data_IF_116225083500
#
_entry.id   IF_116225083500
#
_cell.length_a   1.000
_cell.length_b   1.000
_cell.length_c   1.000
_cell.angle_alpha   90.00
_cell.angle_beta   90.00
_cell.angle_gamma   90.00
#
_symmetry.space_group_name_H-M   'P 1'
#
loop_
_entity.id
_entity.type
_entity.pdbx_description
1 polymer ?
#
# COMPACT_ATOMS: atom_id res chain seq x y z
N UNK A 1 69.72 -34.30 18.76
CA UNK A 1 69.63 -33.86 20.65
C UNK A 1 68.83 -33.46 20.53
N UNK A 2 68.07 -33.58 21.67
CA UNK A 2 66.42 -33.02 22.36
C UNK A 2 66.04 -31.59 22.13
N UNK A 3 65.01 -30.80 22.09
CA UNK A 3 64.26 -30.91 23.22
C UNK A 3 62.83 -29.91 22.23
N UNK A 4 61.90 -29.97 22.43
CA UNK A 4 60.43 -30.49 23.18
C UNK A 4 59.89 -29.15 23.70
N UNK A 5 58.66 -29.21 22.76
CA UNK A 5 57.49 -28.40 23.05
C UNK A 5 56.64 -28.44 22.17
N UNK A 6 55.30 -29.24 23.17
CA UNK A 6 53.71 -29.81 22.60
C UNK A 6 53.68 -28.15 22.58
N UNK A 7 51.95 -27.78 22.20
CA UNK A 7 50.90 -28.30 22.75
C UNK A 7 49.70 -27.42 21.06
N UNK A 8 48.50 -28.28 21.66
CA UNK A 8 47.63 -28.00 20.98
C UNK A 8 47.14 -27.91 19.01
N UNK A 9 46.06 -28.75 18.87
CA UNK A 9 45.38 -28.73 17.85
C UNK A 9 43.86 -27.70 18.66
N UNK A 10 44.07 -26.91 17.72
CA UNK A 10 42.41 -26.03 18.05
C UNK A 10 41.22 -25.99 16.80
N UNK A 11 40.21 -26.56 17.08
CA UNK A 11 39.23 -27.24 16.46
C UNK A 11 38.13 -26.11 16.54
N UNK A 12 38.03 -25.38 14.94
CA UNK A 12 36.28 -24.64 14.77
C UNK A 12 36.46 -23.34 15.43
N UNK A 13 36.02 -22.62 14.35
CA UNK A 13 34.62 -21.96 14.02
C UNK A 13 34.50 -21.14 13.18
N UNK A 14 32.97 -21.01 13.07
CA UNK A 14 32.31 -20.30 11.47
C UNK A 14 32.43 -19.14 11.52
N UNK A 15 32.43 -18.44 10.40
CA UNK A 15 32.36 -16.89 9.93
C UNK A 15 30.82 -16.86 9.84
N UNK A 16 30.93 -15.67 10.32
CA UNK A 16 29.30 -15.44 11.09
C UNK A 16 28.00 -14.75 9.93
N UNK A 17 27.28 -15.86 9.75
CA UNK A 17 26.22 -15.25 8.98
C UNK A 17 25.75 -13.86 9.38
N UNK A 18 25.21 -13.04 8.92
CA UNK A 18 24.33 -11.82 9.75
C UNK A 18 22.85 -11.94 10.68
N UNK A 19 23.15 -12.06 11.88
CA UNK A 19 21.21 -12.52 12.25
C UNK A 19 20.45 -11.89 11.91
N UNK A 20 19.50 -12.82 11.21
CA UNK A 20 18.35 -13.16 11.00
C UNK A 20 17.66 -12.66 11.73
N UNK A 21 16.86 -11.47 12.31
CA UNK A 21 15.86 -10.72 12.74
C UNK A 21 14.65 -12.11 12.73
N UNK A 22 14.59 -12.75 13.45
CA UNK A 22 13.32 -13.48 14.03
C UNK A 22 12.54 -13.12 14.73
N UNK A 23 12.34 -11.87 14.18
CA UNK A 23 11.25 -11.23 15.31
C UNK A 23 9.56 -11.67 14.22
N UNK A 24 8.43 -12.54 14.66
CA UNK A 24 7.48 -12.32 14.17
C UNK A 24 6.75 -11.82 14.01
N UNK A 25 6.31 -10.90 13.54
CA UNK A 25 5.15 -10.53 12.58
C UNK A 25 4.16 -10.62 13.50
N UNK A 26 3.66 -10.76 14.80
CA UNK A 26 2.61 -11.63 15.66
C UNK A 26 1.08 -10.58 14.92
N UNK A 27 0.73 -11.17 14.71
CA UNK A 27 -0.73 -10.69 14.30
C UNK A 27 -1.58 -10.56 15.50
N UNK A 28 -1.41 -8.74 15.95
CA UNK A 28 -2.22 -8.53 17.72
C UNK A 28 -3.60 -8.98 17.44
N UNK A 29 -4.05 -9.17 18.23
CA UNK A 29 -5.66 -9.69 18.88
C UNK A 29 -6.16 -8.08 19.27
N UNK A 30 -7.10 -7.92 17.90
CA UNK A 30 -7.36 -6.42 18.28
C UNK A 30 -9.06 -6.35 17.94
N UNK A 31 -10.06 -7.81 18.12
CA UNK A 31 -11.09 -7.47 17.59
C UNK A 31 -11.90 -6.16 18.11
N UNK A 32 -11.74 -5.17 17.56
CA UNK A 32 -13.37 -4.07 17.89
C UNK A 32 -14.06 -4.58 17.33
N UNK A 33 -15.19 -4.65 17.65
CA UNK A 33 -16.59 -5.25 17.02
C UNK A 33 -16.75 -3.58 16.02
N UNK A 34 -16.77 -3.77 14.80
CA UNK A 34 -17.91 -3.01 14.02
C UNK A 34 -19.03 -2.94 14.04
N UNK A 35 -19.95 -2.20 13.96
CA UNK A 35 -21.07 -2.10 13.83
C UNK A 35 -21.73 -2.88 12.76
N UNK A 36 -22.89 -3.38 12.91
CA UNK A 36 -23.63 -4.29 11.85
C UNK A 36 -24.17 -3.51 10.78
N UNK A 37 -23.93 -4.13 9.74
CA UNK A 37 -24.08 -3.60 8.17
C UNK A 37 -25.06 -3.23 8.39
N UNK A 38 -24.89 -1.94 7.20
CA UNK A 38 -26.18 -1.14 6.92
C UNK A 38 -26.96 -1.68 5.96
N UNK A 39 -28.13 -2.11 5.92
CA UNK A 39 -28.35 -2.58 5.06
C UNK A 39 -29.00 -1.56 4.04
N UNK A 40 -28.70 -1.38 2.55
CA UNK A 40 -29.13 -0.78 1.24
C UNK A 40 -29.96 -1.27 1.02
N UNK A 41 -30.73 -0.76 0.85
CA UNK A 41 -32.45 -0.80 -0.64
C UNK A 41 -32.23 -2.26 -1.38
N UNK A 42 -33.21 -2.90 -1.21
CA UNK A 42 -33.25 -4.41 -1.62
C UNK A 42 -33.47 -4.61 -3.38
N UNK A 43 -32.24 -4.22 -4.15
CA UNK A 43 -31.94 -4.64 -5.12
C UNK A 43 -30.79 -5.47 -5.73
N UNK A 44 -30.84 -6.26 -5.68
CA UNK A 44 -29.65 -7.25 -6.27
C UNK A 44 -29.87 -7.98 -7.69
N UNK A 45 -28.92 -7.17 -8.29
CA UNK A 45 -29.16 -7.22 -9.46
C UNK A 45 -28.08 -8.91 -9.48
N UNK A 46 -28.53 -9.91 -10.30
CA UNK A 46 -27.83 -11.18 -10.08
C UNK A 46 -26.29 -10.67 -10.46
N UNK A 47 -25.38 -11.30 -9.88
CA UNK A 47 -23.90 -11.28 -9.90
C UNK A 47 -23.67 -13.05 -10.76
N UNK A 48 -22.92 -12.37 -12.15
CA UNK A 48 -22.55 -14.02 -12.97
C UNK A 48 -21.63 -14.09 -12.27
N UNK A 49 -21.54 -15.47 -12.21
CA UNK A 49 -20.42 -16.86 -11.74
C UNK A 49 -19.18 -16.33 -12.31
N UNK A 50 -17.80 -15.59 -11.68
CA UNK A 50 -16.54 -16.18 -12.18
C UNK A 50 -16.21 -14.95 -13.11
N UNK A 51 -17.30 -13.72 -13.34
CA UNK A 51 -16.04 -12.79 -13.73
C UNK A 51 -15.19 -11.66 -13.42
N UNK A 52 -14.50 -11.27 -12.75
CA UNK A 52 -13.57 -10.08 -12.08
C UNK A 52 -14.13 -9.17 -13.60
N UNK A 53 -14.41 -7.66 -12.83
CA UNK A 53 -14.57 -6.72 -13.32
C UNK A 53 -13.46 -5.62 -13.28
N UNK A 54 -13.21 -4.73 -14.53
CA UNK A 54 -11.80 -3.67 -14.54
C UNK A 54 -12.60 -2.44 -13.89
N UNK A 55 -12.03 -1.89 -13.01
CA UNK A 55 -12.72 -0.30 -12.55
C UNK A 55 -11.20 0.23 -12.80
N UNK A 56 -11.27 0.84 -14.23
CA UNK A 56 -10.31 1.97 -14.56
C UNK A 56 -10.87 3.28 -14.18
N UNK A 57 -10.28 4.19 -13.20
CA UNK A 57 -10.56 5.75 -12.59
C UNK A 57 -10.15 6.36 -13.87
N UNK A 58 -11.21 6.57 -15.18
CA UNK A 58 -10.56 7.55 -15.73
C UNK A 58 -11.55 8.68 -15.81
N UNK A 59 -10.19 9.87 -15.66
CA UNK A 59 -10.55 10.99 -14.93
C UNK A 59 -11.18 11.78 -16.20
N UNK A 60 -12.36 12.55 -15.85
CA UNK A 60 -12.48 13.55 -16.20
C UNK A 60 -11.68 15.24 -15.92
N UNK A 61 -11.04 15.09 -16.99
CA UNK A 61 -9.81 16.87 -16.82
C UNK A 61 -10.74 17.92 -16.14
N UNK A 62 -10.15 18.29 -14.53
CA UNK A 62 -10.42 19.59 -14.01
C UNK A 62 -11.65 18.68 -13.18
N UNK A 63 -11.79 17.15 -12.85
CA UNK A 63 -12.88 17.18 -11.60
C UNK A 63 -11.95 17.38 -10.35
N UNK A 64 -12.72 17.62 -9.39
CA UNK A 64 -12.12 17.86 -7.94
C UNK A 64 -11.41 16.10 -7.51
N UNK A 65 -10.36 16.52 -6.87
CA UNK A 65 -9.99 15.12 -6.30
C UNK A 65 -9.64 15.08 -5.17
N UNK A 66 -10.24 13.40 -4.31
CA UNK A 66 -10.70 13.67 -2.82
C UNK A 66 -9.82 12.21 -2.59
N UNK A 67 -8.56 12.54 -2.39
CA UNK A 67 -7.62 11.48 -1.45
C UNK A 67 -7.78 10.46 -0.99
N UNK A 68 -8.58 11.24 -0.06
CA UNK A 68 -9.62 10.29 1.35
C UNK A 68 -10.33 9.08 0.28
N UNK A 69 -11.58 9.70 -0.18
CA UNK A 69 -12.45 8.73 -1.30
C UNK A 69 -11.43 7.62 -1.78
N UNK A 70 -10.82 7.81 -2.78
CA UNK A 70 -9.44 6.76 -3.33
C UNK A 70 -8.86 6.41 -2.25
N UNK A 71 -8.59 6.73 -1.41
CA UNK A 71 -8.22 5.48 -0.52
C UNK A 71 -9.54 4.62 0.06
N UNK A 72 -10.40 5.46 0.49
CA UNK A 72 -11.50 5.02 1.39
C UNK A 72 -12.20 3.95 0.19
N UNK A 73 -12.22 4.08 -0.82
CA UNK A 73 -13.14 3.39 -1.80
C UNK A 73 -12.96 1.99 -1.72
N UNK A 74 -11.36 1.63 -1.81
CA UNK A 74 -10.88 0.26 -1.86
C UNK A 74 -11.65 -0.53 -0.70
N UNK A 75 -11.75 0.23 0.96
CA UNK A 75 -12.25 -0.76 1.41
C UNK A 75 -13.99 -0.79 1.55
N UNK A 76 -15.01 0.41 0.97
CA UNK A 76 -15.91 0.00 0.48
C UNK A 76 -16.07 -0.94 -0.16
N UNK A 77 -15.68 -0.92 -1.10
CA UNK A 77 -15.32 -1.99 -2.60
C UNK A 77 -15.54 -3.80 -1.31
N UNK A 78 -14.35 -3.42 -0.73
CA UNK A 78 -13.76 -4.82 -0.02
C UNK A 78 -14.95 -5.12 1.11
N UNK A 79 -15.64 -3.98 1.29
CA UNK A 79 -17.05 -4.08 2.60
C UNK A 79 -18.64 -5.26 1.64
N UNK A 80 -18.44 -4.40 0.27
CA UNK A 80 -19.70 -4.58 -0.45
C UNK A 80 -19.01 -6.40 -1.28
N UNK A 81 -17.83 -6.71 -1.60
CA UNK A 81 -17.37 -8.19 -1.84
C UNK A 81 -17.84 -9.08 -0.58
N UNK A 82 -17.19 -8.35 0.42
CA UNK A 82 -17.69 -9.32 1.50
C UNK A 82 -19.04 -9.91 2.01
N UNK A 83 -19.82 -8.82 1.72
CA UNK A 83 -21.20 -8.85 1.84
C UNK A 83 -21.93 -9.83 0.82
N UNK A 84 -21.33 -10.10 -0.18
CA UNK A 84 -21.69 -10.63 -1.54
C UNK A 84 -22.33 -9.35 -2.46
N UNK A 85 -22.47 -8.40 -2.08
CA UNK A 85 -23.68 -7.01 -2.51
C UNK A 85 -22.49 -6.59 -3.85
N UNK A 86 -21.41 -6.65 -3.86
CA UNK A 86 -20.48 -7.02 -5.56
C UNK A 86 -19.73 -7.44 -5.76
N UNK A 87 -19.37 -7.97 -6.99
CA UNK A 87 -18.43 -8.89 -7.55
C UNK A 87 -16.41 -8.88 -7.45
N UNK A 88 -15.79 -9.46 -7.57
CA UNK A 88 -14.29 -9.42 -7.56
C UNK A 88 -14.14 -8.48 -8.59
N UNK A 89 -13.31 -7.70 -8.25
CA UNK A 89 -12.80 -6.24 -8.81
C UNK A 89 -11.41 -6.19 -9.09
N UNK A 90 -11.11 -5.69 -10.51
CA UNK A 90 -9.86 -4.80 -10.33
C UNK A 90 -9.80 -3.60 -10.50
N UNK A 91 -9.31 -2.48 -9.46
CA UNK A 91 -9.25 -1.39 -9.86
C UNK A 91 -8.33 -0.85 -10.04
N UNK A 92 -7.64 -0.32 -10.89
CA UNK A 92 -6.55 0.95 -11.55
C UNK A 92 -6.90 2.40 -11.32
N UNK A 93 -5.84 3.53 -10.67
CA UNK A 93 -5.92 4.44 -10.75
C UNK A 93 -4.93 4.84 -10.31
N UNK A 94 -4.58 6.33 -10.45
CA UNK A 94 -3.48 7.41 -9.94
C UNK A 94 -4.05 8.06 -8.97
N UNK A 95 -3.87 7.85 -7.79
CA UNK A 95 -3.49 8.71 -6.38
C UNK A 95 -3.86 10.27 -7.14
N UNK A 96 -4.55 10.94 -5.94
CA UNK A 96 -3.63 12.36 -5.66
C UNK A 96 -2.91 12.43 -4.67
N UNK A 97 -1.73 13.40 -4.95
CA UNK A 97 -0.77 13.27 -3.61
C UNK A 97 -1.29 13.04 -2.34
N UNK A 98 -1.07 12.00 -1.85
CA UNK A 98 -1.33 11.60 -0.71
C UNK A 98 -0.04 11.47 0.08
N UNK A 99 -0.13 11.29 1.71
CA UNK A 99 0.65 11.17 2.11
C UNK A 99 0.30 9.85 3.43
N UNK A 100 -0.13 8.33 2.85
CA UNK A 100 -1.00 7.42 3.57
C UNK A 100 -0.10 6.33 4.90
N UNK A 101 -0.45 7.22 5.90
CA UNK A 101 0.31 6.82 7.41
C UNK A 101 -0.56 5.24 7.25
N UNK A 102 -0.06 4.68 8.43
CA UNK A 102 -0.34 3.61 8.96
C UNK A 102 -0.95 3.86 10.86
N UNK A 103 -1.67 3.55 11.34
CA UNK A 103 -2.35 3.68 12.60
C UNK A 103 -1.35 3.51 13.86
N UNK A 104 0.18 2.72 13.30
CA UNK A 104 1.43 2.71 13.97
C UNK A 104 1.68 4.10 14.16
N UNK A 105 2.12 4.76 12.94
CA UNK A 105 2.27 6.45 12.77
C UNK A 105 1.96 6.88 13.58
N UNK A 106 0.25 6.82 13.10
CA UNK A 106 -0.80 7.57 13.70
C UNK A 106 -0.81 8.06 15.22
N UNK A 107 0.27 7.17 16.35
CA UNK A 107 0.53 7.10 17.15
C UNK A 107 1.98 7.36 17.76
N UNK A 108 2.76 7.85 17.14
CA UNK A 108 3.84 8.81 17.29
C UNK A 108 3.85 9.94 17.74
N UNK A 109 4.86 10.07 18.37
CA UNK A 109 4.62 11.52 19.36
C UNK A 109 4.77 12.77 18.26
N UNK A 110 5.78 12.40 17.48
CA UNK A 110 5.97 13.47 16.24
C UNK A 110 4.95 13.42 14.99
N UNK A 111 3.96 12.59 14.79
CA UNK A 111 3.39 12.52 14.14
C UNK A 111 2.54 13.41 13.30
N UNK A 112 1.79 14.44 14.35
CA UNK A 112 1.40 16.11 14.00
C UNK A 112 2.37 16.58 13.28
N UNK A 113 3.83 16.36 13.32
CA UNK A 113 4.92 17.56 12.64
C UNK A 113 5.13 16.73 10.67
N UNK A 114 4.59 15.24 10.87
CA UNK A 114 4.98 14.57 10.06
C UNK A 114 3.89 14.86 9.14
N UNK A 115 2.60 14.99 9.27
CA UNK A 115 1.11 15.31 8.86
C UNK A 115 1.55 16.78 8.25
N UNK A 116 2.00 17.58 8.99
CA UNK A 116 2.09 19.42 8.70
C UNK A 116 3.05 19.39 7.59
N UNK A 117 4.01 18.44 7.67
CA UNK A 117 5.46 18.66 6.66
C UNK A 117 4.89 18.00 5.22
N UNK A 118 3.57 16.96 5.15
CA UNK A 118 2.92 16.39 4.15
C UNK A 118 2.03 17.51 3.71
N UNK A 119 1.29 18.58 4.63
CA UNK A 119 0.00 19.34 3.71
C UNK A 119 1.20 20.34 3.60
N UNK A 120 2.37 20.96 4.03
CA UNK A 120 3.29 21.74 3.76
C UNK A 120 3.62 21.75 2.03
N UNK A 121 3.89 20.40 1.74
CA UNK A 121 4.00 19.75 0.02
C UNK A 121 3.35 19.56 -0.69
N UNK A 122 2.31 19.63 -0.19
CA UNK A 122 1.06 20.17 -1.05
C UNK A 122 0.22 18.51 -1.06
N UNK A 123 0.68 17.26 -0.17
CA UNK A 123 -0.02 16.01 -0.09
C UNK A 123 -1.20 15.98 1.30
N UNK A 124 -1.87 15.61 0.95
CA UNK A 124 -3.07 14.97 2.25
C UNK A 124 -2.62 14.04 2.73
N UNK A 125 -2.43 14.14 4.07
CA UNK A 125 -2.29 12.97 5.47
C UNK A 125 -3.33 12.45 5.49
N UNK A 126 -3.48 10.97 5.35
CA UNK A 126 -4.34 10.09 5.88
C UNK A 126 -3.92 8.63 6.55
N UNK A 127 -4.55 8.44 7.04
CA UNK A 127 -4.41 7.12 8.13
C UNK A 127 -5.27 6.35 7.73
N UNK A 128 -4.74 4.99 7.00
CA UNK A 128 -5.25 4.08 6.36
C UNK A 128 -5.02 2.87 7.30
N UNK A 129 -6.52 2.23 7.05
CA UNK A 129 -6.43 1.23 7.80
C UNK A 129 -5.32 -0.29 7.63
N UNK A 130 -5.01 -0.46 6.46
CA UNK A 130 -4.40 -1.50 6.10
C UNK A 130 -2.58 -1.17 7.03
N UNK A 131 -1.71 -2.07 7.13
CA UNK A 131 -0.61 -1.82 8.35
C UNK A 131 0.64 -1.35 7.15
N UNK A 132 1.78 -1.15 7.69
CA UNK A 132 3.30 -1.43 7.30
C UNK A 132 3.52 0.36 7.63
N UNK A 133 4.45 0.92 7.04
CA UNK A 133 4.91 2.23 7.10
C UNK A 133 4.10 2.76 6.44
N UNK A 134 5.01 4.34 6.38
CA UNK A 134 3.79 5.60 5.74
C UNK A 134 4.31 5.27 4.51
N UNK A 135 3.73 5.65 3.25
CA UNK A 135 4.00 5.53 1.86
C UNK A 135 2.98 6.68 1.32
N UNK A 136 4.38 7.64 0.46
CA UNK A 136 3.98 9.02 -0.51
C UNK A 136 3.35 7.87 -1.83
N UNK A 137 2.57 8.56 -2.01
CA UNK A 137 1.64 8.32 -3.15
C UNK A 137 1.72 9.94 -4.03
N UNK A 138 1.99 9.54 -5.34
CA UNK A 138 2.38 10.83 -6.38
C UNK A 138 0.92 10.57 -7.28
N UNK A 139 1.11 11.51 -8.10
CA UNK A 139 -0.29 11.02 -9.43
C UNK A 139 0.39 10.40 -10.82
N UNK A 140 1.35 10.06 -10.46
CA UNK A 140 2.70 9.17 -11.42
C UNK A 140 2.72 8.27 -10.21
N UNK A 141 1.97 7.84 -9.94
CA UNK A 141 2.00 6.23 -8.83
C UNK A 141 0.35 5.08 -9.90
N UNK A 142 0.66 4.20 -10.45
CA UNK A 142 0.09 3.62 -10.61
C UNK A 142 -0.55 2.83 -9.09
N UNK A 143 -1.91 2.61 -8.38
CA UNK A 143 -1.61 2.18 -7.60
C UNK A 143 -3.20 0.86 -8.04
N UNK A 144 -3.14 -0.33 -7.63
CA UNK A 144 -3.92 -1.71 -8.22
C UNK A 144 -4.23 -2.41 -7.04
N UNK A 145 -5.57 -2.11 -6.99
CA UNK A 145 -6.60 -2.82 -5.81
C UNK A 145 -7.08 -4.47 -6.45
N UNK A 146 -6.63 -5.24 -6.01
CA UNK A 146 -7.53 -6.56 -6.64
C UNK A 146 -8.52 -7.03 -5.28
N UNK A 147 -9.80 -7.04 -5.20
CA UNK A 147 -10.49 -6.97 -4.31
C UNK A 147 -11.14 -8.46 -4.70
N UNK A 148 -11.36 -9.36 -4.45
CA UNK A 148 -11.38 -11.07 -4.39
C UNK A 148 -12.38 -11.44 -3.07
N UNK A 149 -13.25 -12.33 -3.53
CA UNK A 149 -13.83 -13.05 -2.54
C UNK A 149 -13.38 -13.93 -2.01
N UNK A 150 -13.82 -14.27 -0.58
CA UNK A 150 -12.80 -15.57 -0.06
C UNK A 150 -13.54 -16.65 0.94
N UNK A 151 -13.85 -17.50 0.66
CA UNK A 151 -15.04 -18.27 0.92
C UNK A 151 -13.66 -19.11 1.86
N UNK A 152 -12.83 -19.26 1.91
CA UNK A 152 -12.03 -20.08 2.22
C UNK A 152 -10.59 -18.72 2.49
N UNK A 153 -10.79 -18.81 4.12
CA UNK A 153 -9.20 -17.99 4.40
C UNK A 153 -7.85 -18.68 3.76
N UNK A 154 -6.82 -18.03 2.98
CA UNK A 154 -6.46 -18.40 2.25
C UNK A 154 -4.86 -18.08 2.91
N UNK A 155 -3.54 -18.58 3.06
CA UNK A 155 -2.61 -17.90 3.65
C UNK A 155 -2.52 -16.57 2.99
N UNK A 156 -1.38 -15.69 3.85
CA UNK A 156 -1.43 -14.67 3.89
C UNK A 156 -0.04 -14.45 3.24
N UNK A 157 0.62 -15.48 3.64
CA UNK A 157 2.48 -15.08 2.89
C UNK A 157 1.97 -15.97 1.45
N UNK A 158 1.75 -16.67 1.45
CA UNK A 158 1.28 -17.43 0.07
C UNK A 158 0.86 -16.64 -0.89
N UNK A 159 -0.02 -15.76 -0.45
CA UNK A 159 -0.71 -14.57 -1.49
C UNK A 159 0.26 -13.65 -1.76
N UNK A 160 0.50 -12.96 -0.42
CA UNK A 160 1.69 -12.21 -1.26
C UNK A 160 2.63 -12.76 -2.32
N UNK A 161 3.42 -13.85 -1.74
CA UNK A 161 4.33 -14.52 -2.34
C UNK A 161 3.64 -14.49 -3.97
N UNK A 162 3.01 -15.28 -4.53
CA UNK A 162 2.15 -15.45 -5.62
C UNK A 162 1.79 -14.11 -6.10
N UNK A 163 1.21 -12.68 -5.83
CA UNK A 163 1.20 -11.57 -6.35
C UNK A 163 2.27 -10.85 -6.49
N UNK A 164 3.47 -11.32 -5.78
CA UNK A 164 5.04 -10.34 -5.98
C UNK A 164 5.81 -10.89 -7.61
N UNK A 165 5.23 -12.44 -7.46
CA UNK A 165 5.73 -13.17 -8.43
C UNK A 165 4.86 -12.51 -9.86
N UNK A 166 3.54 -12.32 -10.02
CA UNK A 166 2.94 -11.84 -11.01
C UNK A 166 3.47 -10.16 -11.21
N UNK A 167 3.50 -9.69 -10.42
CA UNK A 167 4.91 -8.44 -10.98
C UNK A 167 5.94 -7.95 -10.97
N UNK A 168 6.31 -8.68 -10.53
CA UNK A 168 7.86 -9.37 -11.27
C UNK A 168 8.05 -9.73 -12.19
N UNK A 169 7.15 -10.42 -12.96
CA UNK A 169 6.93 -11.28 -13.96
C UNK A 169 6.58 -9.62 -15.28
N UNK A 170 6.18 -9.19 -14.41
CA UNK A 170 5.27 -7.92 -15.51
C UNK A 170 6.29 -6.92 -15.58
N UNK A 171 6.93 -6.58 -14.37
CA UNK A 171 8.17 -5.65 -14.69
C UNK A 171 9.46 -6.21 -15.67
N UNK A 172 9.53 -7.96 -15.63
CA UNK A 172 10.59 -8.37 -16.53
C UNK A 172 9.92 -8.16 -17.80
N UNK A 173 8.78 -8.27 -18.33
CA UNK A 173 8.34 -8.12 -19.31
C UNK A 173 7.95 -6.85 -20.19
N UNK A 174 8.08 -5.59 -18.97
CA UNK A 174 8.77 -4.48 -19.24
C UNK A 174 10.17 -4.13 -19.25
N UNK A 175 11.20 -5.20 -19.59
CA UNK A 175 12.43 -4.82 -19.67
C UNK A 175 13.51 -4.54 -18.41
N UNK A 176 12.95 -4.74 -16.65
CA UNK A 176 13.28 -4.58 -15.96
C UNK A 176 14.32 -5.75 -15.46
N UNK A 177 15.37 -5.81 -14.88
CA UNK A 177 16.19 -7.12 -13.63
C UNK A 177 15.22 -6.66 -12.76
N UNK A 178 14.21 -7.37 -13.05
CA UNK A 178 12.99 -7.59 -11.09
C UNK A 178 13.29 -9.04 -10.50
N UNK A 179 13.53 -8.58 -9.76
CA UNK A 179 13.68 -9.27 -8.45
C UNK A 179 12.66 -9.10 -7.29
N UNK A 180 12.04 -10.72 -7.03
CA UNK A 180 11.04 -11.03 -5.92
C UNK A 180 11.87 -10.78 -4.70
N UNK A 181 11.59 -9.76 -3.79
CA UNK A 181 12.26 -9.71 -2.26
C UNK A 181 12.37 -8.24 -2.13
N UNK A 182 12.02 -7.87 -0.69
CA UNK A 182 12.72 -6.66 -0.24
C UNK A 182 14.27 -6.15 -0.04
N UNK A 183 14.63 -4.68 -0.37
CA UNK A 183 15.74 -4.63 -0.80
C UNK A 183 16.35 -3.53 1.08
N UNK A 184 17.09 -3.99 1.31
CA UNK A 184 17.81 -3.56 3.03
C UNK A 184 17.75 -2.30 2.45
N UNK A 185 17.15 -1.66 3.94
CA UNK A 185 16.89 -0.43 3.99
C UNK A 185 15.44 0.21 3.30
N UNK A 186 15.08 -0.58 2.41
CA UNK A 186 13.75 0.13 1.61
C UNK A 186 12.38 0.30 2.65
N UNK A 187 12.04 2.14 2.38
CA UNK A 187 10.72 2.24 2.40
C UNK A 187 9.67 1.46 2.59
N UNK A 188 8.87 1.57 3.97
CA UNK A 188 7.89 0.25 3.41
C UNK A 188 8.17 -0.53 3.65
N UNK A 189 9.23 -1.62 4.74
CA UNK A 189 9.58 -2.67 4.33
C UNK A 189 8.74 -3.95 3.71
N UNK A 190 8.62 -4.85 3.31
CA UNK A 190 8.24 -5.87 2.66
C UNK A 190 8.87 -7.17 1.91
N UNK A 191 8.51 -8.36 2.74
CA UNK A 191 9.57 -9.30 2.23
C UNK A 191 9.34 -9.60 0.72
N UNK A 192 8.07 -9.13 0.33
CA UNK A 192 7.64 -9.77 -1.13
C UNK A 192 7.01 -8.19 -2.06
N UNK A 193 7.95 -7.27 -1.48
CA UNK A 193 7.90 -6.19 -2.37
C UNK A 193 8.58 -6.71 -3.89
N UNK A 194 8.66 -6.01 -5.09
CA UNK A 194 9.73 -6.49 -6.55
C UNK A 194 10.60 -5.11 -6.41
N UNK A 195 11.65 -5.53 -6.57
CA UNK A 195 12.91 -4.46 -6.94
C UNK A 195 13.51 -4.29 -7.96
N UNK A 196 14.21 -3.10 -8.55
CA UNK A 196 15.19 -3.49 -10.21
C UNK A 196 16.98 -3.74 -9.26
N UNK A 197 17.00 -4.43 -9.86
CA UNK A 197 18.87 -4.65 -9.70
C UNK A 197 19.09 -5.43 -8.16
N UNK A 198 18.48 -5.72 -7.73
CA UNK A 198 18.55 -6.19 -5.94
C UNK A 198 19.04 -4.66 -5.17
N UNK A 199 18.39 -3.38 -5.87
CA UNK A 199 18.78 -2.09 -5.29
C UNK A 199 17.50 -1.10 -5.10
N UNK A 200 16.85 -1.46 -5.77
CA UNK A 200 15.63 0.09 -6.34
C UNK A 200 14.23 -0.87 -5.81
N UNK A 201 13.83 -0.76 -5.17
CA UNK A 201 12.10 -0.98 -4.90
C UNK A 201 11.79 -0.38 -6.20
N UNK A 202 10.58 -0.88 -6.65
CA UNK A 202 9.82 -0.75 -8.05
C UNK A 202 8.19 -0.86 -7.28
N UNK A 203 7.95 -2.03 -6.60
CA UNK A 203 6.98 -2.18 -6.30
C UNK A 203 6.69 -2.69 -4.71
N UNK A 204 5.56 -1.66 -4.28
CA UNK A 204 4.93 -1.90 -2.81
C UNK A 204 3.92 -3.22 -2.47
N UNK A 205 3.81 -4.08 -1.73
CA UNK A 205 2.42 -4.57 -1.51
C UNK A 205 1.77 -4.02 -0.22
N UNK A 206 0.30 -4.42 -0.16
CA UNK A 206 -0.29 -4.28 1.01
C UNK A 206 -1.45 -5.52 0.85
N UNK A 207 -2.21 -5.78 1.91
CA UNK A 207 -3.54 -6.85 1.94
C UNK A 207 -4.16 -6.36 2.69
N UNK A 208 -5.06 -6.58 2.84
CA UNK A 208 -6.75 -6.57 4.03
C UNK A 208 -7.87 -7.65 3.61
N UNK A 209 -7.97 -7.94 5.04
CA UNK A 209 -8.77 -9.29 5.07
C UNK A 209 -9.57 -9.03 5.94
N UNK A 210 -10.94 -9.50 5.81
CA UNK A 210 -12.26 -10.00 6.25
C UNK A 210 -12.59 -11.07 5.73
N UNK A 211 -13.55 -10.98 6.94
CA UNK A 211 -14.57 -12.32 6.76
C UNK A 211 -15.19 -12.66 5.18
N UNK A 212 -15.22 -13.43 4.05
CA UNK A 212 -15.32 -13.01 2.96
C UNK A 212 -15.26 -12.57 1.88
N UNK A 213 -13.91 -12.13 2.14
CA UNK A 213 -13.38 -10.97 0.85
C UNK A 213 -11.82 -10.85 1.49
N UNK A 214 -11.24 -10.52 -0.16
CA UNK A 214 -9.56 -9.92 0.46
C UNK A 214 -9.56 -8.63 -0.20
N UNK A 215 -8.77 -7.82 0.02
CA UNK A 215 -8.33 -6.38 -1.08
C UNK A 215 -6.71 -6.95 -0.57
N UNK A 216 -5.64 -6.99 -1.39
CA UNK A 216 -4.76 -7.02 -2.24
C UNK A 216 -4.17 -6.30 -2.73
N UNK A 217 -3.44 -4.63 -2.32
CA UNK A 217 -3.39 -3.41 -3.48
C UNK A 217 -1.50 -3.80 -3.66
N UNK A 218 -1.28 -3.04 -4.73
CA UNK A 218 0.28 -3.10 -4.99
C UNK A 218 0.03 -1.42 -6.04
N UNK A 219 1.19 -1.03 -5.34
CA UNK A 219 1.74 0.49 -6.00
C UNK A 219 3.01 0.47 -6.82
N UNK A 220 3.07 1.06 -7.94
CA UNK A 220 4.23 1.19 -8.73
C UNK A 220 4.39 2.77 -9.11
N UNK A 221 5.78 3.44 -8.31
CA UNK A 221 5.80 4.52 -9.62
C UNK A 221 6.19 4.54 -10.80
N UNK A 222 5.56 4.95 -11.48
CA UNK A 222 5.77 5.33 -13.27
C UNK A 222 6.57 5.95 -13.08
N UNK A 223 6.49 7.43 -12.37
CA UNK A 223 7.73 8.34 -11.91
C UNK A 223 8.00 8.76 -10.92
N UNK A 224 9.24 8.87 -10.24
CA UNK A 224 9.60 9.91 -9.43
C UNK A 224 9.59 11.15 -9.15
N UNK A 225 8.82 11.71 -8.71
CA UNK A 225 9.09 13.53 -8.41
C UNK A 225 9.69 13.54 -7.27
N UNK A 226 11.04 14.91 -7.65
CA UNK A 226 11.90 15.39 -6.81
C UNK A 226 11.19 15.90 -4.95
N UNK A 227 9.51 16.40 -5.46
CA UNK A 227 8.65 16.50 -4.18
C UNK A 227 8.40 15.07 -3.59
N UNK A 228 7.97 14.20 -4.19
CA UNK A 228 8.01 12.94 -3.60
C UNK A 228 8.96 12.52 -3.00
N UNK A 229 10.14 12.32 -3.76
CA UNK A 229 11.33 11.78 -2.68
C UNK A 229 11.77 12.84 -1.49
N UNK A 230 11.54 13.78 -1.68
CA UNK A 230 11.80 14.78 -0.61
C UNK A 230 10.95 14.90 0.75
N UNK A 231 9.58 14.30 0.54
CA UNK A 231 8.94 14.02 1.70
C UNK A 231 9.15 12.66 1.85
N UNK A 232 9.23 12.07 1.22
CA UNK A 232 9.57 10.72 2.10
C UNK A 232 10.97 10.66 2.73
N UNK A 233 11.97 11.37 2.49
CA UNK A 233 13.21 11.94 3.25
C UNK A 233 12.69 12.60 4.51
N UNK A 234 11.47 13.59 4.49
CA UNK A 234 11.44 14.65 5.48
C UNK A 234 10.37 13.21 6.30
N UNK A 235 9.67 12.94 6.11
CA UNK A 235 8.85 12.34 6.99
C UNK A 235 9.56 10.90 7.37
N UNK A 236 10.22 10.31 7.21
CA UNK A 236 10.72 9.24 7.33
C UNK A 236 11.71 10.03 9.00
N UNK A 237 12.56 10.79 8.12
CA UNK A 237 13.36 11.83 9.18
C UNK A 237 12.43 12.05 10.19
N UNK A 238 11.40 12.77 10.41
CA UNK A 238 10.36 13.15 11.27
C UNK A 238 10.06 12.31 12.59
N UNK A 239 9.88 10.86 11.53
CA UNK A 239 9.65 9.98 12.60
C UNK A 239 10.28 8.92 13.12
N UNK A 240 11.74 9.39 12.39
CA UNK A 240 12.76 8.57 12.66
C UNK A 240 12.66 6.65 12.60
N UNK A 241 12.08 6.78 11.13
CA UNK A 241 11.85 5.46 10.50
C UNK A 241 13.49 5.50 9.55
N UNK A 242 14.71 4.21 10.62
CA UNK A 242 15.50 4.09 9.80
C UNK A 242 14.65 3.64 8.21
N UNK A 243 15.65 4.22 7.10
CA UNK A 243 15.93 3.81 5.59
C UNK A 243 16.68 4.75 5.23
N UNK A 244 17.05 3.97 3.52
CA UNK A 244 18.24 4.26 2.97
C UNK A 244 17.29 5.13 1.44
N UNK A 245 17.42 6.37 1.24
CA UNK A 245 16.88 7.31 -0.04
C UNK A 245 17.24 6.53 -1.30
N UNK A 246 18.16 5.53 -1.09
CA UNK A 246 18.89 5.56 -2.80
C UNK A 246 17.79 4.43 -3.06
N UNK A 247 17.17 3.56 -2.13
CA UNK A 247 16.37 2.61 -2.92
C UNK A 247 14.94 2.75 -2.78
N UNK A 248 14.16 3.57 -2.86
CA UNK A 248 13.46 4.68 -3.47
C UNK A 248 13.57 4.34 -5.15
N UNK A 249 12.74 4.26 -6.00
CA UNK A 249 12.92 4.78 -7.36
C UNK A 249 11.91 4.71 -8.15
N UNK A 250 11.97 4.43 -9.88
CA UNK A 250 10.41 4.46 -10.66
C UNK A 250 10.67 3.39 -11.50
N UNK A 251 9.38 2.69 -12.58
CA UNK A 251 9.95 2.43 -13.26
C UNK A 251 10.30 3.08 -14.82
N UNK A 252 9.94 4.68 -14.85
CA UNK A 252 10.98 5.14 -16.01
C UNK A 252 12.37 4.89 -15.93
N UNK A 253 12.49 4.85 -14.53
CA UNK A 253 14.13 5.02 -14.67
C UNK A 253 14.75 3.59 -14.99
N UNK A 254 14.12 2.48 -14.64
CA UNK A 254 14.73 0.85 -14.64
C UNK A 254 14.11 0.63 -16.37
N UNK A 255 13.12 1.44 -16.92
CA UNK A 255 12.67 0.60 -18.44
C UNK A 255 11.96 1.76 -19.11
N UNK A 256 12.00 1.88 -20.47
CA UNK A 256 11.45 2.51 -21.44
C UNK A 256 9.83 1.98 -22.28
N UNK A 257 9.29 1.64 -20.75
CA UNK A 257 7.80 1.31 -20.91
C UNK A 257 6.89 2.24 -20.56
N UNK A 258 5.81 2.62 -21.90
CA UNK A 258 4.75 3.73 -21.63
C UNK A 258 3.53 3.32 -20.79
N UNK A 259 3.11 4.37 -20.23
CA UNK A 259 2.31 3.96 -18.87
C UNK A 259 0.82 3.27 -19.61
N UNK A 260 0.53 3.39 -20.54
CA UNK A 260 -0.61 2.70 -21.04
C UNK A 260 -0.85 1.08 -21.65
N UNK A 261 0.89 1.07 -21.66
CA UNK A 261 0.88 -0.57 -22.02
C UNK A 261 1.25 -0.93 -20.26
N UNK A 262 1.48 -0.27 -19.27
CA UNK A 262 1.16 -0.58 -18.08
C UNK A 262 0.29 -1.35 -17.61
N UNK A 263 -0.53 -0.20 -17.88
CA UNK A 263 -1.87 -0.18 -17.49
C UNK A 263 -2.72 -1.52 -18.26
N UNK A 264 -2.71 -1.60 -19.10
CA UNK A 264 -3.01 -2.47 -20.39
C UNK A 264 -2.64 -4.14 -19.74
N UNK A 265 -1.27 -4.14 -19.47
CA UNK A 265 -0.85 -5.45 -19.21
C UNK A 265 -0.99 -5.93 -17.90
N UNK A 266 -1.19 -4.60 -16.54
CA UNK A 266 -1.52 -5.21 -15.55
C UNK A 266 -3.36 -5.81 -15.32
N UNK A 267 -3.89 -4.64 -16.08
CA UNK A 267 -5.55 -5.06 -16.72
C UNK A 267 -5.51 -6.67 -17.00
N UNK A 268 -4.82 -6.80 -18.30
CA UNK A 268 -5.00 -8.16 -18.57
C UNK A 268 -4.66 -9.10 -17.93
N UNK A 269 -3.58 -9.08 -17.09
CA UNK A 269 -3.39 -10.01 -15.73
C UNK A 269 -4.48 -10.35 -14.85
N UNK A 270 -4.59 -9.73 -14.29
CA UNK A 270 -5.41 -9.46 -13.28
C UNK A 270 -7.29 -9.49 -13.08
N UNK A 271 -7.62 -8.45 -14.44
CA UNK A 271 -8.95 -8.81 -14.47
C UNK A 271 -9.67 -9.79 -16.00
N UNK A 272 -8.43 -9.69 -17.02
CA UNK A 272 -8.60 -10.68 -17.75
C UNK A 272 -8.65 -9.43 -19.14
N UNK A 273 -8.50 -10.09 -20.43
CA UNK A 273 -8.59 -9.15 -21.36
C UNK A 273 -9.60 -8.87 -22.03
N UNK A 274 -10.87 -9.73 -21.54
CA UNK A 274 -12.21 -9.32 -22.48
C UNK A 274 -13.40 -8.99 -20.86
N UNK A 275 -12.43 -8.64 -19.51
CA UNK A 275 -12.74 -8.25 -18.49
C UNK A 275 -14.00 -6.83 -18.78
N UNK A 276 -15.07 -6.89 -18.30
CA UNK A 276 -16.31 -5.58 -18.47
C UNK A 276 -15.57 -4.48 -17.30
N UNK A 277 -15.35 -3.37 -18.07
CA UNK A 277 -15.11 -2.13 -17.75
C UNK A 277 -16.06 -1.59 -17.02
N UNK A 278 -16.46 -1.10 -15.75
CA UNK A 278 -17.61 -0.69 -14.53
C UNK A 278 -16.70 0.83 -13.88
N UNK A 279 -17.72 1.62 -13.97
CA UNK A 279 -17.17 2.50 -12.06
C UNK A 279 -17.79 2.34 -11.17
N UNK A 280 -16.71 2.09 -10.67
CA UNK A 280 -16.65 1.98 -9.34
C UNK A 280 -18.19 2.34 -8.52
N UNK A 281 -19.11 3.59 -8.66
CA UNK A 281 -20.51 3.83 -8.28
C UNK A 281 -21.76 2.88 -9.21
N UNK A 282 -21.09 2.47 -10.38
CA UNK A 282 -21.84 1.32 -10.81
C UNK A 282 -22.09 -0.53 -9.30
N UNK A 283 -20.72 -0.12 -8.93
CA UNK A 283 -20.58 -1.56 -8.30
C UNK A 283 -20.96 -1.40 -6.52
N UNK A 284 -21.16 -0.11 -6.24
CA UNK A 284 -21.30 0.49 -5.05
C UNK A 284 -21.76 1.99 -5.28
N UNK A 285 -23.65 1.80 -5.23
CA UNK A 285 -24.27 2.39 -5.86
C UNK A 285 -24.81 3.74 -4.39
N UNK A 286 -24.27 3.38 -3.50
CA UNK A 286 -24.37 3.76 -2.25
C UNK A 286 -23.30 4.90 -1.70
N UNK A 287 -21.71 4.45 -2.90
CA UNK A 287 -20.38 5.19 -2.50
C UNK A 287 -20.26 6.29 -2.04
N UNK A 288 -20.92 7.46 -1.85
CA UNK A 288 -20.65 9.05 -1.46
C UNK A 288 -21.14 8.65 0.08
N UNK A 289 -22.66 7.96 0.08
CA UNK A 289 -22.83 8.09 1.68
C UNK A 289 -22.30 7.12 2.50
N UNK A 290 -21.20 5.85 1.94
CA UNK A 290 -20.68 5.19 2.69
C UNK A 290 -19.32 5.60 2.85
N UNK A 291 -18.77 6.67 2.10
CA UNK A 291 -17.33 7.22 2.09
C UNK A 291 -17.68 8.30 2.94
N UNK A 292 -18.51 9.09 3.27
CA UNK A 292 -18.93 9.92 4.18
C UNK A 292 -19.26 8.96 5.62
N UNK A 293 -19.61 8.61 5.74
CA UNK A 293 -19.59 7.66 7.11
C UNK A 293 -18.08 7.22 7.65
N UNK A 294 -17.07 6.71 6.50
CA UNK A 294 -16.13 6.61 6.83
C UNK A 294 -15.04 7.41 7.02
N UNK A 295 -15.34 8.60 6.32
CA UNK A 295 -14.26 9.65 6.44
C UNK A 295 -13.55 10.57 7.84
N UNK A 296 -14.83 10.49 8.25
CA UNK A 296 -14.96 11.29 9.47
C UNK A 296 -14.52 10.46 10.76
N UNK A 297 -13.41 10.03 11.26
CA UNK A 297 -12.27 9.53 12.00
C UNK A 297 -11.44 9.07 11.42
N UNK A 298 -10.92 9.50 10.10
CA UNK A 298 -9.67 8.76 9.28
C UNK A 298 -9.07 10.36 8.46
N UNK A 299 -9.44 11.36 8.43
CA UNK A 299 -9.23 12.41 7.84
C UNK A 299 -7.92 12.99 9.18
N UNK A 300 -6.87 13.02 9.32
CA UNK A 300 -6.12 13.75 10.37
C UNK A 300 -6.87 15.55 10.02
N UNK A 301 -7.24 15.70 10.90
CA UNK A 301 -7.53 17.08 11.08
C UNK A 301 -6.49 17.69 11.99
N UNK A 302 -6.26 18.90 11.55
CA UNK A 302 -5.07 19.80 12.19
C UNK A 302 -5.90 19.74 13.31
N UNK A 303 -4.54 19.90 14.74
CA UNK A 303 -4.86 20.08 15.64
C UNK A 303 -5.33 21.85 15.77
N UNK A 304 -6.68 22.16 15.73
CA UNK A 304 -7.04 23.77 16.75
C UNK A 304 -5.91 24.30 17.39
N UNK A 305 -5.29 24.91 16.72
CA UNK A 305 -4.34 25.71 17.61
C UNK A 305 -4.80 26.36 19.07
N UNK A 306 -4.80 25.80 19.85
CA UNK A 306 -4.92 26.42 21.32
C UNK A 306 -4.18 27.47 21.42
N UNK A 307 -4.58 28.69 21.21
CA UNK A 307 -3.75 29.59 21.07
C UNK A 307 -3.73 30.28 22.72
N UNK A 308 -3.10 29.70 23.49
CA UNK A 308 -3.22 30.05 25.05
C UNK A 308 -3.07 31.59 25.05
N UNK A 309 -4.54 32.24 25.45
CA UNK A 309 -3.88 33.89 25.89
C UNK A 309 -3.87 33.49 27.38
N UNK A 310 -2.73 33.77 27.35
CA UNK A 310 -1.72 33.95 28.85
C UNK A 310 -2.83 34.78 29.58
N UNK A 311 -2.91 35.07 31.26
CA UNK A 311 -3.75 35.91 31.88
C UNK A 311 -2.56 37.06 31.56
N UNK A 312 -3.29 38.36 31.32
CA UNK A 312 -2.50 39.95 31.16
C UNK A 312 -2.75 39.95 32.94
N UNK A 313 -1.83 40.01 33.37
CA UNK A 313 -1.56 40.84 34.73
C UNK A 313 -2.08 42.11 34.85
N UNK A 314 -2.91 42.15 36.05
CA UNK A 314 -3.29 43.58 36.89
C UNK A 314 -3.19 43.69 38.17
#
# INVERSE_FOLDING_TARGET
MNDGARTARSTADRAGAAPRSDVPIEAGPGSSAFPAAVSGPSGVREVPPGGRVLIEAVRAPGAPRTPVDEVLSSLVLLQRVAAGEATDAVRLFSPAPTVAFSRRESLHPRFARAADAARAAGYLPVVRPAGGRAVVLDEDWLVIDLVSSETARRDDGEVFRERGRDFADLARGWGVDARLGGVAGEYCPGEWSVNARGAVKLVGTAQRVVRGARLFTASIPLRLSERAHGLLVEVNGILDLAWDPATVGSLAEEATVVDDVVRRDVAELFAGPDAPRRRLPELVPDLATALSQLAGDRVVSSPESTVDTGPEGA
#
